data_IF_315766275688
#
_entry.id   IF_315766275688
#
_cell.length_a   1.000
_cell.length_b   1.000
_cell.length_c   1.000
_cell.angle_alpha   90.00
_cell.angle_beta   90.00
_cell.angle_gamma   90.00
#
_symmetry.space_group_name_H-M   'P 1'
#
loop_
_entity.id
_entity.type
_entity.pdbx_description
1 polymer ?
#
# COMPACT_ATOMS: atom_id res chain seq x y z
N UNK A 1 34.98 -9.31 7.07
CA UNK A 1 33.66 -7.95 7.01
C UNK A 1 33.20 -9.51 7.15
N UNK A 2 32.06 -9.81 7.73
CA UNK A 2 30.65 -10.20 8.17
C UNK A 2 29.76 -9.95 7.34
N UNK A 3 29.54 -10.14 6.06
CA UNK A 3 28.56 -9.85 5.16
C UNK A 3 27.12 -10.63 6.23
N UNK A 4 26.14 -9.94 7.12
CA UNK A 4 24.98 -10.30 7.97
C UNK A 4 24.12 -9.83 6.86
N UNK A 5 23.55 -10.91 5.77
CA UNK A 5 22.52 -10.72 4.80
C UNK A 5 21.74 -10.56 5.63
N UNK A 6 21.24 -9.07 5.55
CA UNK A 6 19.99 -8.48 6.32
C UNK A 6 18.89 -9.08 5.75
N UNK A 7 18.41 -10.22 6.20
CA UNK A 7 16.99 -10.68 5.65
C UNK A 7 15.81 -10.10 6.27
N UNK A 8 14.92 -9.84 4.96
CA UNK A 8 13.79 -9.29 5.42
C UNK A 8 13.06 -9.52 6.28
N UNK A 9 12.39 -9.10 7.31
CA UNK A 9 11.33 -9.54 7.71
C UNK A 9 10.37 -8.81 8.43
N UNK A 10 9.22 -9.77 8.74
CA UNK A 10 7.39 -9.06 8.32
C UNK A 10 7.09 -9.88 9.47
N UNK A 11 5.76 -8.84 9.90
CA UNK A 11 4.92 -9.59 10.75
C UNK A 11 3.89 -10.83 9.99
N UNK A 12 3.18 -11.17 11.05
CA UNK A 12 2.36 -12.48 11.06
C UNK A 12 0.95 -12.06 9.44
N UNK A 13 0.77 -10.78 9.69
CA UNK A 13 0.02 -10.09 8.52
C UNK A 13 0.42 -9.43 7.66
N UNK A 14 1.94 -9.64 7.15
CA UNK A 14 3.17 -9.22 6.41
C UNK A 14 3.19 -7.64 5.98
N UNK A 15 3.24 -6.82 6.74
CA UNK A 15 3.97 -5.55 7.04
C UNK A 15 5.23 -6.38 7.33
N UNK A 16 6.55 -5.65 6.68
CA UNK A 16 7.89 -5.32 7.02
C UNK A 16 8.41 -4.77 8.43
N UNK A 17 9.10 -5.43 9.39
CA UNK A 17 9.86 -5.13 9.70
C UNK A 17 11.34 -4.54 10.31
N UNK A 18 11.98 -4.98 9.06
CA UNK A 18 13.06 -4.64 8.78
C UNK A 18 12.98 -4.95 6.63
N UNK A 19 13.87 -4.31 6.01
CA UNK A 19 13.67 -4.55 4.59
C UNK A 19 15.69 -4.55 4.18
N UNK A 20 16.21 -4.61 5.44
CA UNK A 20 17.89 -3.91 5.14
C UNK A 20 18.26 -2.95 4.62
N UNK A 21 17.56 -1.51 4.84
CA UNK A 21 17.80 -0.36 4.82
C UNK A 21 16.60 0.63 6.00
N UNK A 22 15.45 -0.21 6.05
CA UNK A 22 14.64 0.74 7.64
C UNK A 22 14.56 -0.54 7.66
N UNK A 23 14.23 0.04 9.85
CA UNK A 23 13.15 -0.63 10.42
C UNK A 23 12.06 -0.24 10.40
N UNK A 24 10.78 -0.72 10.46
CA UNK A 24 9.78 -0.44 10.82
C UNK A 24 8.79 -0.87 11.95
N UNK A 25 7.89 0.40 12.13
CA UNK A 25 6.96 0.25 13.34
C UNK A 25 5.64 0.29 12.83
N UNK A 26 4.22 -0.47 13.21
CA UNK A 26 3.13 -0.46 13.05
C UNK A 26 2.03 -0.50 14.08
N UNK A 27 0.91 0.29 13.78
CA UNK A 27 -0.08 0.37 15.16
C UNK A 27 -1.04 -0.04 14.25
N UNK A 28 -2.23 -0.38 15.00
CA UNK A 28 -3.83 -0.23 14.54
C UNK A 28 -3.67 -2.10 13.19
N UNK A 29 -2.74 -2.76 13.52
CA UNK A 29 -2.39 -3.60 12.41
C UNK A 29 -1.72 -3.35 11.30
N UNK A 30 -2.00 -2.14 10.50
CA UNK A 30 -1.87 -1.84 8.86
C UNK A 30 -1.20 -0.48 9.16
N UNK A 31 -1.06 0.78 10.17
CA UNK A 31 -0.65 1.59 9.92
C UNK A 31 0.63 1.81 10.32
N UNK A 32 1.16 2.20 9.35
CA UNK A 32 2.88 2.55 9.19
C UNK A 32 3.25 3.23 10.24
N UNK A 33 3.42 3.36 11.48
CA UNK A 33 3.64 4.09 13.02
C UNK A 33 5.40 5.33 12.80
N UNK A 34 6.41 4.25 11.89
CA UNK A 34 7.74 4.72 11.99
C UNK A 34 8.57 4.22 10.94
N UNK A 35 9.59 4.80 10.49
CA UNK A 35 10.78 4.61 9.38
C UNK A 35 12.21 4.76 10.14
N UNK A 36 12.82 3.78 10.55
CA UNK A 36 14.51 4.29 10.53
C UNK A 36 15.41 3.54 10.21
N UNK A 37 16.21 4.46 9.63
CA UNK A 37 17.12 3.51 8.57
C UNK A 37 17.55 4.55 7.58
N UNK A 38 19.15 4.32 6.68
CA UNK A 38 19.49 5.19 6.26
C UNK A 38 19.76 6.64 6.35
N UNK A 39 20.10 7.41 7.51
CA UNK A 39 19.96 7.83 8.21
C UNK A 39 18.76 9.35 8.14
N UNK A 40 17.49 8.30 8.43
CA UNK A 40 16.43 9.04 8.30
C UNK A 40 15.95 8.20 9.52
N UNK A 41 14.50 9.15 10.74
CA UNK A 41 13.91 8.58 11.13
C UNK A 41 12.61 9.42 11.25
N UNK A 42 11.68 9.13 11.10
CA UNK A 42 10.48 9.04 10.38
C UNK A 42 9.58 8.86 10.95
N UNK A 43 8.30 9.25 11.85
CA UNK A 43 7.34 8.87 12.47
C UNK A 43 6.03 9.49 11.72
N UNK A 44 4.48 8.82 11.80
CA UNK A 44 3.61 9.11 11.17
C UNK A 44 2.64 9.35 12.54
N UNK A 45 1.21 10.17 11.79
CA UNK A 45 0.48 9.94 13.14
C UNK A 45 -1.13 10.35 11.81
N UNK A 46 -2.15 9.63 12.54
CA UNK A 46 -3.03 9.13 11.63
C UNK A 46 -4.67 9.69 12.11
N UNK A 47 -5.55 10.05 11.60
CA UNK A 47 -7.25 10.30 11.90
C UNK A 47 -7.61 9.07 12.13
N UNK A 48 -8.71 9.30 13.14
CA UNK A 48 -9.70 7.76 13.30
C UNK A 48 -10.16 7.05 11.83
N UNK A 49 -10.06 7.65 10.65
CA UNK A 49 -10.52 6.95 9.61
C UNK A 49 -8.96 6.77 8.70
N UNK A 50 -8.22 6.39 9.50
CA UNK A 50 -6.40 6.20 9.09
C UNK A 50 -5.96 6.85 7.83
N UNK A 51 -6.04 8.35 7.80
CA UNK A 51 -5.62 9.14 6.82
C UNK A 51 -5.00 10.28 7.67
N UNK A 52 -3.73 9.84 6.54
CA UNK A 52 -2.21 10.47 7.67
C UNK A 52 -2.34 12.25 7.46
N UNK A 53 -2.60 12.49 9.29
CA UNK A 53 -2.34 13.78 9.65
C UNK A 53 -1.03 14.37 9.83
N UNK A 54 -0.26 13.50 10.01
CA UNK A 54 1.75 14.49 10.26
C UNK A 54 2.62 13.43 9.66
N UNK A 55 3.45 14.01 9.33
CA UNK A 55 4.99 13.13 9.24
C UNK A 55 5.86 13.95 9.46
N UNK A 56 6.40 13.44 10.56
CA UNK A 56 8.06 13.61 11.15
C UNK A 56 9.06 13.11 10.82
N UNK A 57 10.09 14.03 10.16
CA UNK A 57 11.06 13.47 9.52
C UNK A 57 12.34 14.36 10.36
N UNK A 58 13.08 13.03 11.32
CA UNK A 58 14.11 13.73 11.17
C UNK A 58 14.25 15.10 12.20
N UNK A 59 12.88 15.15 13.69
CA UNK A 59 12.43 16.03 14.04
C UNK A 59 12.04 17.29 13.61
N UNK A 60 11.69 17.41 12.21
CA UNK A 60 10.74 18.09 11.32
C UNK A 60 9.33 17.40 10.97
N UNK A 61 8.24 18.34 11.53
CA UNK A 61 6.74 18.02 11.20
C UNK A 61 6.39 18.36 10.43
N UNK A 62 6.07 18.07 9.35
CA UNK A 62 4.81 18.57 8.59
C UNK A 62 3.12 18.00 8.93
N UNK A 63 2.68 18.86 8.69
CA UNK A 63 1.03 18.68 9.04
C UNK A 63 0.02 18.68 8.29
N UNK A 64 -0.82 18.14 8.28
CA UNK A 64 -1.88 17.97 7.43
C UNK A 64 -3.11 18.34 7.38
N UNK A 65 -4.15 19.26 6.89
CA UNK A 65 -5.44 20.17 7.44
C UNK A 65 -6.11 19.39 5.97
N UNK A 66 -7.55 18.41 6.71
CA UNK A 66 -7.64 17.10 5.62
C UNK A 66 -8.85 17.96 5.49
N UNK A 67 -9.53 17.78 3.95
CA UNK A 67 -11.21 17.66 3.70
C UNK A 67 -11.54 16.42 3.19
N UNK A 68 -11.99 15.49 3.83
CA UNK A 68 -12.50 13.80 3.82
C UNK A 68 -11.01 13.31 3.66
N UNK A 69 -10.94 12.74 2.62
CA UNK A 69 -9.30 12.27 2.66
C UNK A 69 -8.04 13.01 1.90
N UNK A 70 -8.64 13.90 1.34
CA UNK A 70 -7.84 15.02 0.81
C UNK A 70 -7.11 16.11 1.54
N UNK A 71 -5.89 16.29 1.56
CA UNK A 71 -5.06 17.46 2.18
C UNK A 71 -5.39 18.74 1.25
N UNK A 72 -5.97 19.23 1.82
CA UNK A 72 -5.62 20.75 1.78
C UNK A 72 -5.31 22.13 1.83
N UNK A 73 -4.37 21.59 3.18
CA UNK A 73 -3.24 22.79 3.35
C UNK A 73 -2.27 21.78 4.04
N UNK A 74 -1.33 21.70 4.13
CA UNK A 74 -0.32 21.42 4.91
C UNK A 74 1.38 22.68 5.09
N UNK A 75 1.49 22.16 6.20
CA UNK A 75 3.05 22.74 6.52
C UNK A 75 3.80 22.09 7.24
N UNK A 76 5.49 22.52 7.17
CA UNK A 76 6.32 22.37 8.19
C UNK A 76 6.68 23.59 8.92
N UNK A 77 6.07 24.26 8.92
CA UNK A 77 6.65 25.21 10.20
C UNK A 77 7.06 26.68 8.89
N UNK A 78 8.06 26.58 8.18
CA UNK A 78 8.66 26.98 7.04
C UNK A 78 7.92 27.59 5.53
N UNK A 79 7.43 25.92 4.98
CA UNK A 79 6.47 26.17 3.60
C UNK A 79 4.83 25.99 3.93
N UNK A 80 3.92 26.57 3.66
CA UNK A 80 2.37 26.47 3.62
C UNK A 80 2.39 26.46 2.22
N UNK A 81 1.36 25.24 1.91
CA UNK A 81 0.77 24.73 0.80
C UNK A 81 -0.46 24.67 1.36
N UNK A 82 -0.93 25.30 0.00
CA UNK A 82 -2.66 24.88 -0.55
C UNK A 82 -2.84 23.98 -1.47
N UNK A 83 -3.85 23.63 -1.21
CA UNK A 83 -4.59 22.70 -2.55
C UNK A 83 -5.53 22.56 -3.04
N UNK A 84 -6.08 22.95 -4.62
CA UNK A 84 -7.13 23.15 -4.57
C UNK A 84 -7.82 22.12 -5.25
N UNK A 85 -8.94 21.92 -5.18
CA UNK A 85 -9.38 20.62 -6.15
C UNK A 85 -10.49 20.99 -6.86
N UNK A 86 -11.12 20.37 -8.01
CA UNK A 86 -12.57 20.96 -8.68
C UNK A 86 -13.54 20.08 -7.48
N UNK A 87 -14.59 20.30 -8.68
CA UNK A 87 -15.89 19.54 -8.01
C UNK A 87 -15.88 18.21 -8.12
N UNK A 88 -15.22 17.65 -8.58
CA UNK A 88 -14.99 16.33 -9.16
C UNK A 88 -13.83 15.48 -8.05
N UNK A 89 -13.41 16.05 -7.25
CA UNK A 89 -12.03 16.29 -6.59
C UNK A 89 -10.77 16.15 -7.00
N UNK A 90 -10.68 16.11 -8.33
CA UNK A 90 -9.38 16.39 -8.40
C UNK A 90 -8.35 17.95 -8.37
N UNK A 91 -7.31 17.08 -8.17
CA UNK A 91 -6.59 18.36 -7.85
C UNK A 91 -5.74 19.11 -8.63
N UNK A 92 -5.99 20.53 -8.37
CA UNK A 92 -5.95 21.16 -9.91
C UNK A 92 -4.95 22.35 -9.90
N UNK A 93 -4.53 22.00 -8.47
CA UNK A 93 -3.28 23.71 -8.15
C UNK A 93 -2.73 23.08 -6.71
N UNK A 94 -1.46 24.27 -6.75
CA UNK A 94 -0.94 23.94 -5.19
C UNK A 94 -0.58 25.50 -5.33
N UNK A 95 -1.05 26.03 -3.75
CA UNK A 95 -0.48 27.48 -3.62
C UNK A 95 0.76 27.11 -2.89
N UNK A 96 2.38 27.93 -3.13
CA UNK A 96 3.36 27.19 -2.21
C UNK A 96 3.83 28.99 -2.09
N UNK A 97 3.59 29.24 -0.39
CA UNK A 97 4.15 30.20 0.02
C UNK A 97 3.32 31.10 -0.75
N UNK A 98 1.56 31.50 -1.05
CA UNK A 98 1.21 32.43 -1.68
C UNK A 98 1.93 32.81 -3.31
N UNK A 99 2.06 31.47 -3.55
CA UNK A 99 2.46 31.92 -5.22
C UNK A 99 1.68 30.32 -5.68
N UNK A 100 1.02 30.22 -6.77
CA UNK A 100 0.10 29.63 -7.34
C UNK A 100 0.44 28.70 -8.54
N UNK A 101 0.73 28.03 -8.64
CA UNK A 101 1.04 26.94 -9.42
C UNK A 101 0.21 25.18 -10.33
N UNK A 102 0.18 25.25 -11.28
CA UNK A 102 -1.03 24.37 -11.78
C UNK A 102 -0.79 22.64 -11.84
N UNK A 103 -1.55 22.22 -12.09
CA UNK A 103 -0.70 20.53 -12.19
C UNK A 103 -1.11 20.26 -13.97
N UNK A 104 -0.01 20.11 -14.37
CA UNK A 104 -0.11 19.10 -15.87
C UNK A 104 0.00 17.63 -15.63
N UNK A 105 -1.04 16.66 -16.11
CA UNK A 105 -1.41 15.66 -16.27
C UNK A 105 -1.29 15.03 -17.64
N UNK A 106 -0.13 13.82 -17.95
CA UNK A 106 -0.89 13.22 -18.70
C UNK A 106 -2.07 12.32 -19.03
N UNK A 107 -2.51 11.58 -20.03
CA UNK A 107 -4.20 10.78 -20.28
C UNK A 107 -4.10 9.58 -19.21
N UNK A 108 -2.99 9.25 -18.68
CA UNK A 108 -2.65 8.47 -17.35
C UNK A 108 -3.22 9.13 -15.95
N UNK A 109 -3.33 10.63 -15.79
CA UNK A 109 -3.57 11.11 -14.84
C UNK A 109 -2.27 11.91 -14.09
N UNK A 110 -1.36 11.17 -14.41
CA UNK A 110 -0.19 11.60 -13.72
C UNK A 110 0.52 12.53 -13.58
N UNK A 111 0.78 13.46 -13.05
CA UNK A 111 1.34 14.98 -12.28
C UNK A 111 2.76 14.73 -13.51
N UNK A 112 3.02 15.75 -14.43
CA UNK A 112 3.90 15.38 -15.62
C UNK A 112 4.68 17.19 -15.54
N UNK A 113 4.22 17.89 -14.79
CA UNK A 113 4.81 19.23 -14.45
C UNK A 113 3.82 19.81 -13.69
N UNK A 114 4.52 21.18 -13.48
CA UNK A 114 3.54 22.89 -12.44
C UNK A 114 3.99 23.77 -13.96
N UNK A 115 3.01 24.56 -14.13
CA UNK A 115 2.87 25.62 -14.88
C UNK A 115 2.42 27.18 -13.63
N UNK A 116 2.89 28.17 -14.22
CA UNK A 116 2.81 29.44 -13.34
C UNK A 116 1.49 29.91 -13.76
N UNK A 117 1.04 31.18 -12.92
CA UNK A 117 -0.06 32.06 -13.37
C UNK A 117 0.70 32.35 -14.93
N UNK A 118 1.36 32.85 -15.59
CA UNK A 118 1.75 33.04 -17.16
C UNK A 118 1.46 31.74 -18.03
N UNK A 119 1.50 30.92 -17.46
CA UNK A 119 1.34 29.39 -18.39
C UNK A 119 2.26 28.85 -18.82
N UNK A 120 3.76 29.60 -18.23
CA UNK A 120 5.23 28.64 -18.41
C UNK A 120 5.23 27.41 -17.64
N UNK A 121 5.96 26.33 -18.27
CA UNK A 121 6.07 25.59 -17.55
C UNK A 121 7.07 25.55 -16.86
N UNK A 122 7.32 25.89 -15.67
CA UNK A 122 8.15 25.91 -15.03
C UNK A 122 9.05 24.40 -13.76
N UNK A 123 8.02 23.55 -13.98
CA UNK A 123 8.54 21.94 -13.30
C UNK A 123 8.43 20.60 -14.52
N UNK A 124 8.78 19.88 -14.94
CA UNK A 124 8.78 18.41 -15.47
C UNK A 124 8.74 17.60 -14.05
N UNK A 125 8.04 16.76 -14.56
CA UNK A 125 8.33 15.24 -14.01
C UNK A 125 8.45 14.00 -14.76
N UNK A 126 10.08 13.17 -14.88
CA UNK A 126 9.83 11.88 -16.38
C UNK A 126 9.72 10.41 -14.88
N UNK A 127 8.38 9.90 -15.15
CA UNK A 127 8.59 8.58 -14.50
C UNK A 127 9.23 7.15 -15.28
N UNK A 128 9.45 5.98 -14.90
CA UNK A 128 9.33 5.00 -15.75
C UNK A 128 7.42 4.05 -15.35
N UNK A 129 7.45 3.50 -16.36
CA UNK A 129 5.98 2.25 -15.94
C UNK A 129 5.82 2.19 -15.33
N UNK A 130 6.39 2.23 -13.68
CA UNK A 130 5.86 1.81 -12.14
C UNK A 130 6.01 2.93 -11.20
N UNK A 131 6.28 3.88 -12.04
CA UNK A 131 6.29 5.66 -11.41
C UNK A 131 7.70 5.95 -10.63
N UNK A 132 8.60 5.29 -11.04
CA UNK A 132 9.98 5.62 -10.44
C UNK A 132 10.32 6.99 -11.20
N UNK A 133 10.59 7.94 -10.39
CA UNK A 133 10.69 9.56 -10.39
C UNK A 133 11.97 9.05 -11.29
N UNK A 134 12.27 9.61 -12.58
CA UNK A 134 13.38 9.56 -13.53
C UNK A 134 14.44 11.12 -13.31
N UNK A 135 13.13 11.92 -13.45
CA UNK A 135 13.89 13.07 -13.38
C UNK A 135 13.00 14.51 -12.74
N UNK A 136 13.63 15.29 -12.36
CA UNK A 136 12.93 16.93 -11.92
C UNK A 136 13.60 17.33 -12.95
N UNK A 137 12.97 18.43 -13.60
CA UNK A 137 13.55 19.33 -14.78
C UNK A 137 12.67 21.06 -14.79
N UNK A 138 13.12 21.72 -15.23
CA UNK A 138 12.39 23.51 -15.27
C UNK A 138 13.04 23.82 -14.51
N UNK A 139 12.83 25.63 -15.02
CA UNK A 139 13.47 26.74 -13.83
C UNK A 139 12.99 26.63 -12.16
N UNK A 140 12.24 26.02 -11.88
CA UNK A 140 11.52 25.74 -10.33
C UNK A 140 12.11 24.46 -9.72
N UNK A 141 12.67 23.30 -10.67
CA UNK A 141 13.24 22.11 -10.30
C UNK A 141 12.94 21.97 -8.53
N UNK A 142 14.42 22.72 -8.59
CA UNK A 142 14.91 22.82 -7.05
C UNK A 142 14.34 23.25 -5.52
N UNK A 143 13.26 23.98 -5.83
CA UNK A 143 12.05 24.72 -5.19
C UNK A 143 10.88 24.37 -4.97
N UNK A 144 10.44 24.48 -5.85
CA UNK A 144 8.54 24.29 -6.26
C UNK A 144 8.05 22.60 -6.34
N UNK A 145 9.82 22.36 -7.44
CA UNK A 145 9.47 20.90 -8.07
C UNK A 145 9.69 19.96 -6.82
N UNK A 146 10.68 20.45 -5.85
CA UNK A 146 10.99 18.91 -5.11
C UNK A 146 10.17 19.48 -4.01
N UNK A 147 9.43 20.14 -3.48
CA UNK A 147 8.46 20.08 -2.17
C UNK A 147 6.98 20.11 -2.81
N UNK A 148 7.00 20.13 -4.22
CA UNK A 148 5.66 19.67 -4.81
C UNK A 148 5.37 17.80 -3.94
N UNK A 149 4.46 17.43 -3.74
CA UNK A 149 4.59 16.03 -2.89
C UNK A 149 3.51 15.24 -4.17
N UNK A 150 2.75 15.87 -4.90
CA UNK A 150 1.18 14.87 -5.66
C UNK A 150 2.53 14.64 -6.85
N UNK A 151 2.44 13.48 -7.73
CA UNK A 151 3.24 12.94 -8.54
C UNK A 151 2.70 12.06 -9.58
N UNK A 152 3.45 11.09 -9.66
CA UNK A 152 2.65 9.82 -10.25
C UNK A 152 1.18 9.28 -9.90
N UNK A 153 0.26 9.08 -10.62
CA UNK A 153 -1.22 9.00 -10.30
C UNK A 153 -1.44 10.35 -9.45
N UNK A 154 -1.22 11.27 -8.97
CA UNK A 154 -1.27 12.24 -8.48
C UNK A 154 -1.79 11.53 -6.70
N UNK A 155 -0.83 10.65 -6.82
CA UNK A 155 -0.18 9.91 -5.13
C UNK A 155 0.39 10.94 -4.55
N UNK A 156 1.03 10.59 -3.60
CA UNK A 156 1.62 11.55 -2.60
C UNK A 156 3.17 11.11 -2.20
N UNK A 157 4.28 11.78 -2.79
CA UNK A 157 5.33 11.15 -3.48
C UNK A 157 6.28 11.30 -1.47
N UNK A 158 6.29 10.78 -0.71
CA UNK A 158 7.78 11.29 0.48
C UNK A 158 9.14 10.68 -0.17
N UNK A 159 9.75 12.03 -0.28
CA UNK A 159 11.07 12.15 -1.02
C UNK A 159 12.20 11.38 -0.51
N UNK A 160 11.67 11.42 1.48
CA UNK A 160 12.92 10.77 1.76
C UNK A 160 13.21 9.18 2.45
N UNK A 161 11.93 8.62 1.55
CA UNK A 161 12.16 7.24 1.88
C UNK A 161 11.77 6.52 -0.12
N UNK A 162 11.24 7.60 -0.95
CA UNK A 162 11.00 6.99 -2.44
C UNK A 162 9.84 6.24 -2.55
N UNK A 163 8.95 6.57 -1.62
CA UNK A 163 7.79 5.37 -0.96
C UNK A 163 6.68 6.51 -1.61
N UNK A 164 5.34 5.96 -2.54
CA UNK A 164 4.44 6.63 -2.67
C UNK A 164 3.19 6.65 -1.60
N UNK A 165 2.60 7.32 -0.83
CA UNK A 165 1.55 7.27 0.26
C UNK A 165 0.09 7.12 -0.28
N UNK A 166 -0.40 6.02 -0.65
CA UNK A 166 -1.80 5.70 -1.16
C UNK A 166 -2.69 5.87 -0.21
N UNK A 167 -3.32 6.64 0.90
CA UNK A 167 -4.04 6.16 2.38
C UNK A 167 -3.88 5.33 3.11
N UNK A 168 -4.14 4.08 2.15
CA UNK A 168 -4.43 2.75 3.05
C UNK A 168 -2.99 1.89 3.37
N UNK A 169 -2.29 2.13 1.91
CA UNK A 169 -0.98 1.59 1.88
C UNK A 169 0.14 2.63 1.21
N UNK A 170 1.33 1.84 1.58
CA UNK A 170 3.08 2.67 1.39
C UNK A 170 3.43 1.46 -0.35
N UNK A 171 3.22 2.38 -1.61
CA UNK A 171 3.81 1.61 -2.72
C UNK A 171 5.34 2.07 -2.51
N UNK A 172 6.06 1.17 -3.33
CA UNK A 172 7.58 1.14 -3.54
C UNK A 172 7.81 1.37 -4.92
N UNK A 173 7.90 2.18 -5.79
CA UNK A 173 8.06 2.26 -7.46
C UNK A 173 9.26 1.35 -7.92
N UNK A 174 10.22 1.62 -7.00
CA UNK A 174 11.40 0.61 -7.24
C UNK A 174 11.15 -1.00 -7.01
N UNK A 175 10.29 -1.44 -6.38
CA UNK A 175 9.83 -2.79 -6.63
C UNK A 175 8.79 -3.20 -7.38
N UNK A 176 8.00 -1.85 -8.12
CA UNK A 176 6.89 -2.47 -8.46
C UNK A 176 6.02 -2.78 -7.82
N UNK A 177 5.95 -2.26 -6.30
CA UNK A 177 4.58 -2.97 -5.24
C UNK A 177 4.36 -2.19 -4.20
N UNK A 178 3.21 -2.91 -3.27
CA UNK A 178 3.22 -2.74 -1.98
C UNK A 178 4.02 -2.63 -0.83
N UNK A 179 4.58 -2.44 -0.03
CA UNK A 179 5.62 -2.95 0.96
C UNK A 179 4.86 -3.53 2.05
N UNK A 180 3.08 -3.42 2.42
CA UNK A 180 2.54 -4.83 2.98
C UNK A 180 1.13 -4.58 2.16
N UNK A 181 1.10 -6.03 3.04
CA UNK A 181 -0.26 -6.38 2.78
C UNK A 181 -1.35 -6.02 2.00
N UNK A 182 -2.57 -5.68 1.38
CA UNK A 182 -3.54 -5.41 1.51
C UNK A 182 -4.83 -6.40 2.50
N UNK A 183 -5.86 -5.67 2.83
CA UNK A 183 -6.63 -6.30 3.42
C UNK A 183 -7.84 -7.32 3.35
N UNK A 184 -7.74 -8.47 3.95
CA UNK A 184 -8.16 -9.54 3.49
C UNK A 184 -10.05 -9.70 2.55
N UNK A 185 -10.53 -8.71 3.29
CA UNK A 185 -11.55 -8.49 2.19
C UNK A 185 -11.61 -8.69 0.48
N UNK A 186 -10.53 -8.28 0.12
CA UNK A 186 -10.41 -8.72 -1.36
C UNK A 186 -10.18 -10.63 -1.88
N UNK A 187 -9.93 -10.81 -0.73
CA UNK A 187 -9.51 -12.64 -1.04
C UNK A 187 -11.07 -13.28 -1.11
N UNK A 188 -11.88 -12.29 -0.60
CA UNK A 188 -14.21 -12.85 -0.62
C UNK A 188 -14.62 -12.53 -1.90
N UNK A 189 -13.81 -12.36 -2.67
CA UNK A 189 -14.52 -12.42 -4.37
C UNK A 189 -14.39 -13.94 -4.77
N UNK A 190 -15.67 -14.95 -4.77
CA UNK A 190 -15.48 -16.41 -5.60
C UNK A 190 -14.94 -16.09 -7.30
N UNK A 191 -14.69 -15.10 -7.81
CA UNK A 191 -14.74 -15.03 -9.43
C UNK A 191 -13.27 -14.25 -9.45
N UNK A 192 -12.13 -14.39 -7.94
CA UNK A 192 -10.91 -13.98 -8.25
C UNK A 192 -9.93 -14.71 -9.30
N UNK A 193 -9.11 -13.64 -9.72
CA UNK A 193 -8.06 -14.07 -10.54
C UNK A 193 -6.53 -13.95 -9.81
N UNK A 194 -6.11 -15.43 -10.46
CA UNK A 194 -4.53 -15.82 -9.51
C UNK A 194 -3.77 -14.30 -8.94
N UNK A 195 -3.96 -13.73 -9.56
CA UNK A 195 -2.92 -12.13 -9.19
C UNK A 195 -3.88 -11.19 -8.01
N UNK A 196 -5.22 -11.93 -7.81
CA UNK A 196 -6.04 -10.62 -6.18
C UNK A 196 -5.42 -11.47 -4.88
N UNK A 197 -4.79 -13.01 -5.11
CA UNK A 197 -4.38 -13.20 -4.22
C UNK A 197 -2.67 -13.22 -3.69
N UNK A 198 -1.78 -12.03 -4.55
CA UNK A 198 -1.27 -11.19 -4.34
C UNK A 198 -1.28 -10.36 -3.83
N UNK A 199 -1.24 -9.96 -1.98
CA UNK A 199 -1.96 -8.84 -1.56
C UNK A 199 -1.04 -7.64 -1.45
N UNK A 200 0.44 -8.31 -2.36
CA UNK A 200 1.28 -6.60 -2.54
C UNK A 200 1.53 -6.27 -3.64
N UNK A 201 0.78 -6.73 -4.65
CA UNK A 201 0.58 -6.47 -6.31
C UNK A 201 -0.07 -4.86 -6.66
N UNK A 202 0.59 -4.19 -7.25
CA UNK A 202 0.20 -3.07 -7.47
C UNK A 202 -0.58 -3.00 -9.09
N UNK A 203 -1.74 -2.60 -9.34
CA UNK A 203 -2.41 -2.64 -10.42
C UNK A 203 -2.18 -4.05 -11.03
N UNK A 204 -2.15 -4.41 -10.50
CA UNK A 204 -2.73 -6.72 -10.96
C UNK A 204 -1.28 -6.50 -11.93
N UNK A 205 0.29 -5.80 -11.35
CA UNK A 205 1.08 -5.81 -12.70
C UNK A 205 0.86 -5.30 -13.78
N UNK A 206 -0.37 -4.69 -14.11
CA UNK A 206 -0.58 -3.86 -15.29
C UNK A 206 -0.66 -1.96 -15.16
N UNK A 207 0.52 -1.40 -14.52
CA UNK A 207 0.54 -0.26 -14.08
C UNK A 207 0.25 1.24 -15.57
N UNK A 208 0.35 0.46 -16.49
CA UNK A 208 0.07 1.10 -17.40
C UNK A 208 -1.63 1.29 -17.76
N UNK A 209 -1.87 0.42 -17.66
CA UNK A 209 -3.64 0.19 -18.05
C UNK A 209 -4.67 0.45 -16.87
N UNK A 210 -4.02 0.30 -15.39
CA UNK A 210 -4.62 -0.02 -14.28
C UNK A 210 -4.01 1.65 -13.20
N UNK A 211 -4.99 2.17 -12.58
CA UNK A 211 -4.46 2.58 -11.18
C UNK A 211 -5.52 2.48 -9.84
N UNK A 212 -4.92 2.64 -8.93
CA UNK A 212 -5.23 2.20 -7.79
C UNK A 212 -5.30 3.53 -6.76
N UNK A 213 -6.14 4.20 -6.69
CA UNK A 213 -6.60 5.68 -6.64
C UNK A 213 -5.94 5.41 -4.79
N UNK A 214 -6.56 4.59 -3.80
CA UNK A 214 -6.39 4.79 -2.42
C UNK A 214 -5.43 3.45 -2.02
N UNK A 215 -5.10 2.86 -3.04
CA UNK A 215 -4.42 1.81 -2.30
C UNK A 215 -5.24 0.28 -1.81
N UNK A 216 -6.42 0.19 -2.37
CA UNK A 216 -7.06 -0.56 -1.79
C UNK A 216 -7.78 -1.56 -3.23
N UNK A 217 -7.97 -1.44 -4.64
CA UNK A 217 -7.99 -2.18 -5.24
C UNK A 217 -7.62 -1.02 -6.40
N UNK A 218 -7.50 -1.79 -7.61
CA UNK A 218 -6.68 -1.59 -9.38
C UNK A 218 -8.10 -1.66 -9.86
N UNK A 219 -8.15 -0.55 -10.90
CA UNK A 219 -8.81 -0.56 -11.96
C UNK A 219 -9.09 -0.10 -13.49
N UNK A 220 -9.41 -0.51 -14.32
CA UNK A 220 -8.58 0.18 -15.49
C UNK A 220 -9.04 1.20 -15.81
N UNK A 221 -7.72 2.19 -16.50
CA UNK A 221 -7.95 3.63 -17.34
C UNK A 221 -9.10 2.96 -18.94
N UNK A 222 -10.02 3.80 -18.70
CA UNK A 222 -10.94 3.68 -20.00
C UNK A 222 -10.00 5.33 -20.48
N UNK A 223 -8.91 4.98 -21.94
CA UNK A 223 -8.68 6.12 -22.82
C UNK A 223 -10.10 6.17 -23.50
N UNK A 224 -10.85 7.80 -23.10
CA UNK A 224 -11.24 7.94 -24.13
C UNK A 224 -10.85 9.25 -25.68
N UNK A 225 -10.31 7.86 -26.81
CA UNK A 225 -10.05 9.15 -27.82
C UNK A 225 -10.94 9.04 -28.60
N UNK A 226 -11.39 10.83 -28.59
CA UNK A 226 -12.15 11.50 -29.64
C UNK A 226 -12.03 10.65 -30.84
N UNK A 227 -12.66 10.40 -32.04
CA UNK A 227 -12.70 10.33 -32.85
C UNK A 227 -12.63 9.10 -33.92
N UNK A 228 -11.89 8.30 -32.55
CA UNK A 228 -12.37 6.57 -33.48
C UNK A 228 -13.71 5.49 -32.78
N UNK A 229 -14.78 5.44 -33.38
CA UNK A 229 -15.27 4.62 -33.63
C UNK A 229 -16.64 4.30 -32.52
N UNK A 230 -17.68 4.83 -32.53
CA UNK A 230 -18.87 4.90 -31.47
C UNK A 230 -19.34 3.55 -31.07
N UNK A 231 -18.81 2.10 -31.40
CA UNK A 231 -19.77 1.63 -31.41
C UNK A 231 -19.64 0.04 -30.47
N UNK A 232 -18.72 -0.28 -29.46
CA UNK A 232 -18.04 -0.72 -28.77
C UNK A 232 -18.36 -0.27 -27.12
N UNK A 233 -18.90 1.19 -26.96
CA UNK A 233 -18.75 2.06 -25.70
C UNK A 233 -20.17 2.19 -25.01
N UNK A 234 -21.08 2.20 -25.42
CA UNK A 234 -22.08 1.83 -24.81
C UNK A 234 -22.90 0.86 -23.80
N UNK A 235 -21.92 -0.23 -23.92
CA UNK A 235 -22.34 -1.88 -23.19
C UNK A 235 -20.84 -1.79 -21.96
N UNK A 236 -20.03 -1.37 -22.74
CA UNK A 236 -18.73 -1.70 -21.90
C UNK A 236 -18.95 -0.67 -20.51
N UNK A 237 -18.69 0.53 -20.86
CA UNK A 237 -18.69 2.04 -19.82
C UNK A 237 -20.06 1.96 -18.92
N UNK A 238 -21.26 1.53 -19.50
CA UNK A 238 -22.15 1.11 -18.21
C UNK A 238 -22.00 0.11 -17.11
N UNK A 239 -21.82 -0.98 -18.06
CA UNK A 239 -21.34 -1.98 -17.00
C UNK A 239 -20.17 -1.78 -16.25
N UNK A 240 -19.18 -1.43 -16.58
CA UNK A 240 -17.78 -0.65 -15.63
C UNK A 240 -18.00 0.13 -14.86
N UNK A 241 -19.04 0.85 -14.97
CA UNK A 241 -19.18 1.79 -14.47
C UNK A 241 -20.64 1.85 -13.35
N UNK A 242 -21.13 0.47 -13.69
CA UNK A 242 -22.18 0.35 -12.72
C UNK A 242 -21.17 -0.49 -11.86
N UNK A 243 -20.30 -1.72 -11.97
CA UNK A 243 -19.43 -2.50 -11.46
C UNK A 243 -18.65 -1.47 -10.13
N UNK A 244 -18.07 -0.52 -10.92
CA UNK A 244 -17.13 0.27 -9.88
C UNK A 244 -18.17 1.67 -8.98
N UNK A 245 -19.35 1.51 -9.23
CA UNK A 245 -20.25 2.21 -8.34
C UNK A 245 -20.97 1.08 -7.66
N UNK A 246 -20.96 -0.22 -7.84
CA UNK A 246 -21.26 -1.18 -6.76
C UNK A 246 -19.97 -1.60 -5.81
N UNK A 247 -18.94 -1.46 -6.54
CA UNK A 247 -17.75 -1.85 -5.53
C UNK A 247 -17.27 -0.66 -4.50
N UNK A 248 -17.49 0.52 -5.15
CA UNK A 248 -17.27 2.14 -4.04
C UNK A 248 -18.65 2.06 -3.12
N UNK A 249 -19.83 1.60 -3.39
CA UNK A 249 -20.85 1.30 -2.68
C UNK A 249 -20.58 0.54 -1.48
N UNK A 250 -20.45 -0.31 -2.02
CA UNK A 250 -20.10 -1.77 -1.15
C UNK A 250 -18.61 -1.47 -0.35
N UNK A 251 -17.96 -0.86 -0.35
CA UNK A 251 -16.64 -0.75 0.52
C UNK A 251 -17.54 0.50 1.52
N UNK A 252 -17.96 1.76 1.02
CA UNK A 252 -18.66 2.57 2.07
C UNK A 252 -19.48 1.86 3.09
N UNK A 253 -20.39 0.48 2.87
CA UNK A 253 -21.27 0.25 3.45
C UNK A 253 -20.28 -0.57 4.46
N UNK A 254 -19.16 -1.40 4.01
CA UNK A 254 -18.45 -2.19 5.25
C UNK A 254 -18.14 -0.68 5.77
N UNK A 255 -17.51 0.12 5.39
CA UNK A 255 -16.77 1.39 7.08
C UNK A 255 -17.76 1.56 8.14
N UNK A 256 -19.45 2.05 7.21
CA UNK A 256 -20.60 2.39 8.18
C UNK A 256 -20.72 0.85 8.97
N UNK A 257 -20.60 -0.24 8.70
CA UNK A 257 -20.67 -1.53 9.63
C UNK A 257 -19.14 -1.80 10.11
N UNK A 258 -17.71 -1.42 9.86
CA UNK A 258 -16.62 -1.55 10.75
C UNK A 258 -17.23 -0.22 11.63
N UNK A 259 -17.69 1.21 11.45
CA UNK A 259 -17.80 2.03 12.53
C UNK A 259 -18.98 1.40 13.91
N UNK A 260 -20.14 1.24 13.23
CA UNK A 260 -21.02 -0.38 14.06
C UNK A 260 -20.51 -1.30 14.86
N UNK A 261 -19.47 -2.02 14.01
CA UNK A 261 -18.60 -2.85 14.92
C UNK A 261 -17.59 -2.48 16.07
N UNK A 262 -17.27 -1.42 16.12
CA UNK A 262 -16.21 -0.56 16.92
C UNK A 262 -17.28 0.15 17.97
N UNK A 263 -18.02 0.47 17.82
CA UNK A 263 -19.26 0.70 18.71
C UNK A 263 -19.75 -0.14 19.88
N UNK A 264 -20.00 -1.81 18.70
CA UNK A 264 -20.45 -2.69 19.92
C UNK A 264 -19.18 -3.63 20.86
N UNK A 265 -18.01 -3.17 20.36
CA UNK A 265 -16.92 -4.12 21.00
C UNK A 265 -16.45 -3.33 22.35
N UNK A 266 -17.64 -3.20 23.15
CA UNK A 266 -16.99 -2.83 24.84
C UNK A 266 -17.44 -4.45 25.25
N UNK A 267 -16.80 -5.62 24.85
CA UNK A 267 -16.87 -6.60 25.57
C UNK A 267 -15.83 -7.39 25.31
N UNK A 268 -15.20 -7.99 26.71
CA UNK A 268 -13.72 -8.08 27.17
C UNK A 268 -13.57 -9.89 25.96
N UNK A 269 -12.51 -9.97 25.16
CA UNK A 269 -12.68 -11.51 24.65
C UNK A 269 -11.58 -11.94 25.85
N UNK A 270 -12.15 -12.98 25.92
CA UNK A 270 -12.16 -13.90 26.70
C UNK A 270 -13.34 -14.71 28.20
N UNK A 271 -14.42 -15.13 27.35
CA UNK A 271 -15.34 -16.10 27.42
C UNK A 271 -14.65 -17.45 27.65
N UNK A 272 -14.76 -18.21 28.26
CA UNK A 272 -14.33 -19.51 28.46
C UNK A 272 -15.35 -20.46 27.80
N UNK A 273 -15.06 -21.68 27.43
CA UNK A 273 -15.47 -22.64 26.59
C UNK A 273 -15.82 -22.86 25.11
N UNK A 274 -14.63 -22.06 23.94
CA UNK A 274 -14.96 -22.70 22.81
C UNK A 274 -14.08 -24.31 22.64
N UNK A 275 -15.24 -24.99 22.17
CA UNK A 275 -14.42 -26.40 21.78
C UNK A 275 -13.00 -26.13 20.90
N UNK A 276 -12.24 -26.66 20.73
CA UNK A 276 -11.03 -27.23 20.44
C UNK A 276 -10.96 -27.73 18.75
N UNK A 277 -11.45 -26.47 18.08
CA UNK A 277 -11.34 -26.94 16.47
C UNK A 277 -9.82 -27.96 16.00
N UNK A 278 -9.79 -29.14 16.24
CA UNK A 278 -8.73 -29.60 16.00
C UNK A 278 -8.90 -31.15 15.80
N UNK A 279 -9.93 -32.06 16.62
CA UNK A 279 -10.26 -33.35 17.24
C UNK A 279 -11.24 -33.81 16.55
N UNK A 280 -12.54 -32.95 16.36
CA UNK A 280 -13.54 -33.32 15.24
C UNK A 280 -13.65 -33.88 13.96
N UNK A 281 -12.62 -33.52 13.41
CA UNK A 281 -12.30 -33.67 11.87
C UNK A 281 -11.24 -35.03 11.80
N UNK A 282 -11.51 -35.86 12.71
CA UNK A 282 -10.32 -36.93 13.15
C UNK A 282 -11.67 -37.65 13.57
N UNK A 283 -12.12 -37.93 13.92
CA UNK A 283 -13.36 -38.68 14.21
C UNK A 283 -14.26 -39.23 13.03
N UNK A 284 -14.32 -38.00 11.82
CA UNK A 284 -15.42 -38.40 10.24
C UNK A 284 -14.51 -39.14 9.65
N UNK A 285 -12.91 -39.22 9.48
CA UNK A 285 -12.08 -39.95 8.94
C UNK A 285 -12.25 -41.65 9.56
N UNK A 286 -12.31 -41.69 10.54
CA UNK A 286 -12.58 -43.00 11.11
C UNK A 286 -13.46 -44.10 11.41
N UNK A 287 -14.82 -43.10 10.08
CA UNK A 287 -15.51 -44.24 9.48
C UNK A 287 -15.87 -44.84 8.17
N UNK A 288 -14.19 -44.13 7.75
CA UNK A 288 -14.58 -45.02 6.28
C UNK A 288 -14.19 -47.15 6.56
N UNK A 289 -15.21 -48.05 6.54
CA UNK A 289 -14.70 -49.42 6.70
C UNK A 289 -13.38 -49.88 5.82
N UNK A 290 -12.34 -49.28 4.97
CA UNK A 290 -11.89 -49.79 3.61
C UNK A 290 -10.59 -49.22 4.04
N UNK A 291 -10.43 -48.10 4.90
CA UNK A 291 -9.22 -47.62 5.08
C UNK A 291 -8.09 -48.64 6.16
N UNK A 292 -6.81 -49.10 5.50
CA UNK A 292 -6.01 -49.97 5.96
C UNK A 292 -4.95 -48.79 6.01
N UNK A 293 -4.72 -48.44 7.56
CA UNK A 293 -3.13 -47.83 8.32
C UNK A 293 -1.88 -48.36 7.68
N UNK A 294 -1.13 -48.10 6.63
CA UNK A 294 0.23 -48.48 6.71
C UNK A 294 0.64 -47.91 8.09
N UNK A 295 1.01 -48.29 9.10
CA UNK A 295 1.75 -48.32 10.42
C UNK A 295 2.20 -49.36 11.02
N UNK A 296 3.33 -49.90 10.42
CA UNK A 296 4.36 -50.70 11.19
C UNK A 296 5.36 -50.32 11.43
N UNK A 297 4.94 -49.87 12.91
CA UNK A 297 6.11 -50.08 14.23
C UNK A 297 5.61 -51.11 15.21
N UNK A 298 6.32 -51.99 14.94
CA UNK A 298 6.71 -53.17 16.08
C UNK A 298 6.95 -52.55 17.24
N UNK A 299 6.08 -52.91 18.16
CA UNK A 299 6.57 -52.06 19.81
C UNK A 299 7.80 -52.79 20.65
N UNK A 300 7.95 -53.76 20.10
CA UNK A 300 9.09 -54.27 20.70
C UNK A 300 10.52 -53.68 20.49
N UNK A 301 10.87 -52.69 19.46
CA UNK A 301 12.01 -52.83 18.74
C UNK A 301 12.94 -51.67 19.45
N UNK A 302 14.34 -52.46 19.96
CA UNK A 302 14.87 -51.43 20.82
C UNK A 302 15.87 -50.21 19.94
N UNK A 303 15.55 -48.84 20.99
CA UNK A 303 16.22 -47.72 20.41
C UNK A 303 17.70 -47.87 20.20
N UNK A 304 18.01 -47.61 18.86
CA UNK A 304 19.52 -47.48 18.58
C UNK A 304 20.01 -46.29 19.72
N UNK A 305 21.41 -46.79 20.14
CA UNK A 305 21.99 -45.76 20.47
C UNK A 305 22.81 -44.42 20.09
N UNK A 306 22.33 -43.15 20.24
CA UNK A 306 23.07 -42.52 19.92
C UNK A 306 24.63 -41.69 19.74
N UNK A 307 24.92 -41.92 18.59
CA UNK A 307 26.49 -41.99 18.65
C UNK A 307 26.76 -40.47 18.94
N UNK A 308 27.71 -39.74 18.97
CA UNK A 308 27.40 -38.31 19.31
C UNK A 308 28.99 -37.94 17.72
N UNK A 309 27.67 -36.79 17.42
CA UNK A 309 28.82 -36.13 16.11
C UNK A 309 30.41 -35.88 16.35
N UNK A 310 31.32 -36.50 16.02
CA UNK A 310 32.61 -35.76 16.02
C UNK A 310 33.01 -34.52 15.44
N UNK A 311 33.40 -33.32 16.47
CA UNK A 311 33.76 -32.49 15.61
C UNK A 311 35.43 -32.78 15.35
N UNK A 312 35.62 -32.32 14.32
CA UNK A 312 36.88 -32.01 13.81
C UNK A 312 37.29 -31.03 13.09
N UNK A 313 38.48 -30.33 14.09
CA UNK A 313 38.48 -29.21 13.15
C UNK A 313 39.61 -29.50 12.53
N UNK A 314 39.75 -28.49 10.91
CA UNK A 314 40.59 -28.90 10.26
C UNK A 314 41.72 -27.61 10.26
N UNK A 315 42.96 -27.35 10.44
CA UNK A 315 43.68 -26.48 10.24
C UNK A 315 44.01 -26.55 9.06
N UNK A 316 44.20 -24.96 8.20
CA UNK A 316 45.13 -24.84 7.24
C UNK A 316 45.97 -23.86 7.29
N UNK A 317 47.36 -23.90 6.84
CA UNK A 317 48.55 -23.25 7.20
C UNK A 317 48.56 -21.46 6.93
#
# INVERSE_FOLDING_TARGET
>A
MNLVELVSRYDAIGNPLNDGVYSYTWEMGRQLAGMSGNGQNITYKYNDSGIRTEKTVNGVATKYILDGSNVIYETDGTNKIYYTYDSAGKLLSMNLNGTEYYYIRNVQGDVIGLIDKAGTQVVSYTYDAWGKLISIDGSLKDSVGKLNPYRYRGYRYDSETGLYYLQSRYYNPEMGRFINADDIEELKNEDSDLLDYNRFAYCSNNPVNKIDDNGHFAWALIYFVPGIGQIAFGVTVTAFLAYGTYKTSSWAKHRIMYAKRKSVQNIPIGRANRKKQGREVNERKRKNKNFKTRSNKNPNRPMKKHTPSRKGHSKYF
#
